data_IF_230923895017
#
_entry.id   IF_230923895017
#
_cell.length_a   1.000
_cell.length_b   1.000
_cell.length_c   1.000
_cell.angle_alpha   90.00
_cell.angle_beta   90.00
_cell.angle_gamma   90.00
#
_symmetry.space_group_name_H-M   'P 1'
#
loop_
_entity.id
_entity.type
_entity.pdbx_description
1 polymer ?
#
# COMPACT_ATOMS: atom_id res chain seq x y z
N UNK A 1 -63.15 25.98 39.72
CA UNK A 1 -63.11 25.49 38.83
C UNK A 1 -62.64 26.09 37.68
N UNK A 2 -61.98 25.78 37.23
CA UNK A 2 -61.16 27.08 35.89
C UNK A 2 -60.35 26.16 35.05
N UNK A 3 -60.55 25.14 34.16
CA UNK A 3 -59.27 24.66 33.74
C UNK A 3 -58.95 25.60 32.64
N UNK A 4 -57.77 25.76 31.97
CA UNK A 4 -56.76 26.23 31.05
C UNK A 4 -55.46 25.62 30.90
N UNK A 5 -56.07 24.88 29.29
CA UNK A 5 -54.87 25.06 28.24
C UNK A 5 -53.62 24.50 28.86
N UNK A 6 -53.33 23.53 27.97
CA UNK A 6 -51.86 23.40 27.93
C UNK A 6 -51.57 22.25 26.62
N UNK A 7 -51.42 22.42 25.47
CA UNK A 7 -51.00 21.77 24.42
C UNK A 7 -50.51 20.54 24.40
N UNK A 8 -50.47 19.13 23.88
CA UNK A 8 -49.88 18.62 23.42
C UNK A 8 -50.39 17.41 22.65
N UNK A 9 -50.15 16.75 22.03
CA UNK A 9 -49.99 15.55 21.19
C UNK A 9 -50.47 15.15 19.41
N UNK A 10 -49.71 15.42 18.49
CA UNK A 10 -49.55 14.56 17.24
C UNK A 10 -50.90 14.80 16.23
N UNK A 11 -50.60 15.33 15.29
CA UNK A 11 -51.38 15.09 13.89
C UNK A 11 -50.76 13.78 13.23
N UNK A 12 -50.74 12.66 13.38
CA UNK A 12 -50.52 11.55 12.98
C UNK A 12 -52.12 11.28 11.70
N UNK A 13 -51.52 11.97 10.79
CA UNK A 13 -52.45 10.83 9.89
C UNK A 13 -53.71 11.70 9.05
N UNK A 14 -53.83 12.42 8.27
CA UNK A 14 -55.06 12.60 7.36
C UNK A 14 -55.07 13.03 6.06
N UNK A 15 -54.73 12.22 5.44
CA UNK A 15 -54.98 13.07 3.82
C UNK A 15 -54.55 11.82 2.43
N UNK A 16 -55.40 10.71 2.75
CA UNK A 16 -54.54 9.65 1.85
C UNK A 16 -55.88 9.74 1.09
N UNK A 17 -55.79 10.26 -0.32
CA UNK A 17 -56.52 9.96 -1.51
C UNK A 17 -55.58 10.27 -2.28
N UNK A 18 -54.49 9.54 -2.66
CA UNK A 18 -53.40 9.21 -3.84
C UNK A 18 -52.65 8.39 -3.50
N UNK A 19 -53.31 6.76 -3.31
CA UNK A 19 -52.12 5.58 -3.59
C UNK A 19 -53.45 4.55 -4.27
N UNK A 20 -52.59 4.88 -5.46
CA UNK A 20 -53.19 3.49 -6.46
C UNK A 20 -52.73 3.45 -7.45
N UNK A 21 -51.77 4.82 -7.99
CA UNK A 21 -51.23 4.97 -9.24
C UNK A 21 -49.66 4.67 -9.08
N UNK A 22 -48.83 4.32 -7.97
CA UNK A 22 -47.48 4.71 -8.44
C UNK A 22 -46.65 3.42 -8.06
N UNK A 23 -47.79 2.53 -7.83
CA UNK A 23 -46.84 0.84 -7.62
C UNK A 23 -46.76 -0.05 -8.34
N UNK A 24 -46.81 0.37 -10.03
CA UNK A 24 -46.50 -0.33 -11.37
C UNK A 24 -45.50 0.42 -11.73
N UNK A 25 -44.94 1.09 -11.99
CA UNK A 25 -44.20 2.05 -12.10
C UNK A 25 -42.63 1.80 -12.12
N UNK A 26 -42.34 1.55 -10.64
CA UNK A 26 -40.95 1.07 -10.12
C UNK A 26 -41.09 -0.53 -10.29
N UNK A 27 -41.96 -1.52 -10.64
CA UNK A 27 -41.80 -2.59 -10.65
C UNK A 27 -41.25 -2.99 -12.58
N UNK A 28 -41.28 -2.14 -13.09
CA UNK A 28 -41.15 -2.12 -14.37
C UNK A 28 -39.45 -1.70 -14.66
N UNK A 29 -38.62 -1.10 -13.96
CA UNK A 29 -37.02 -0.47 -14.07
C UNK A 29 -36.40 -1.81 -13.29
N UNK A 30 -37.12 -2.24 -11.86
CA UNK A 30 -36.10 -3.30 -11.79
C UNK A 30 -35.39 -4.14 -12.39
N UNK A 31 -36.81 -5.09 -12.90
CA UNK A 31 -36.98 -6.46 -14.01
C UNK A 31 -36.07 -5.73 -15.13
N UNK A 32 -35.66 -4.70 -15.93
CA UNK A 32 -35.33 -4.24 -17.16
C UNK A 32 -33.15 -4.33 -16.93
N UNK A 33 -33.22 -3.71 -15.66
CA UNK A 33 -32.33 -3.30 -15.26
C UNK A 33 -30.93 -4.95 -15.13
N UNK A 34 -31.60 -6.07 -13.82
CA UNK A 34 -30.85 -6.86 -13.65
C UNK A 34 -31.34 -7.82 -14.48
N UNK A 35 -32.25 -7.74 -15.60
CA UNK A 35 -31.94 -8.61 -16.90
C UNK A 35 -30.85 -8.44 -18.04
N UNK A 36 -30.90 -6.88 -18.23
CA UNK A 36 -29.33 -6.28 -19.14
C UNK A 36 -28.09 -6.68 -18.81
N UNK A 37 -28.09 -6.81 -17.05
CA UNK A 37 -26.68 -6.88 -15.92
C UNK A 37 -26.57 -8.09 -16.61
N UNK A 38 -27.57 -9.62 -16.17
CA UNK A 38 -27.49 -11.00 -16.75
C UNK A 38 -27.21 -11.25 -18.05
N UNK A 39 -28.03 -10.94 -18.93
CA UNK A 39 -27.44 -10.99 -20.00
C UNK A 39 -25.61 -10.30 -20.55
N UNK A 40 -25.98 -9.18 -20.50
CA UNK A 40 -24.31 -8.70 -20.90
C UNK A 40 -23.21 -9.42 -19.60
N UNK A 41 -23.26 -10.02 -18.46
CA UNK A 41 -22.57 -11.03 -18.39
C UNK A 41 -22.33 -12.54 -18.90
N UNK A 42 -23.17 -12.55 -19.44
CA UNK A 42 -23.82 -13.91 -20.37
C UNK A 42 -22.85 -13.94 -21.58
N UNK A 43 -22.90 -12.83 -22.16
CA UNK A 43 -22.27 -12.51 -23.57
C UNK A 43 -20.49 -11.57 -23.42
N UNK A 44 -19.97 -11.68 -22.57
CA UNK A 44 -18.44 -11.04 -22.47
C UNK A 44 -18.02 -12.59 -23.53
N UNK A 45 -17.09 -12.14 -24.51
CA UNK A 45 -16.35 -12.93 -24.95
C UNK A 45 -15.35 -13.37 -24.12
N UNK A 46 -15.29 -14.53 -23.25
CA UNK A 46 -13.72 -15.13 -22.88
C UNK A 46 -12.98 -14.36 -23.60
N UNK A 47 -12.26 -13.46 -23.33
CA UNK A 47 -11.07 -13.32 -23.47
C UNK A 47 -10.11 -13.72 -23.24
N UNK A 48 -10.15 -14.79 -24.25
CA UNK A 48 -9.02 -15.77 -24.07
C UNK A 48 -7.55 -14.97 -23.97
N UNK A 49 -7.12 -14.61 -22.95
CA UNK A 49 -5.66 -13.62 -22.79
C UNK A 49 -4.74 -15.42 -23.17
N UNK A 50 -4.25 -15.03 -24.40
CA UNK A 50 -3.65 -16.57 -24.25
C UNK A 50 -2.29 -16.68 -23.35
N UNK A 51 -2.24 -17.71 -23.07
CA UNK A 51 -1.02 -17.56 -22.21
C UNK A 51 0.17 -17.11 -22.13
N UNK A 52 0.65 -16.16 -21.83
CA UNK A 52 1.85 -15.48 -22.02
C UNK A 52 2.86 -16.28 -21.15
N UNK A 53 3.10 -17.13 -22.05
CA UNK A 53 4.28 -17.94 -21.47
C UNK A 53 5.45 -17.05 -22.14
N UNK A 54 5.48 -15.65 -20.92
CA UNK A 54 7.40 -15.04 -20.79
C UNK A 54 7.99 -16.42 -20.21
N UNK A 55 9.07 -16.74 -20.95
CA UNK A 55 10.38 -17.45 -20.04
C UNK A 55 10.11 -16.49 -18.27
N UNK A 56 10.12 -17.34 -17.13
CA UNK A 56 10.69 -17.24 -16.13
C UNK A 56 11.89 -16.28 -16.24
N UNK A 57 12.30 -15.10 -16.20
CA UNK A 57 12.85 -13.89 -16.23
C UNK A 57 14.06 -14.37 -14.64
N UNK A 58 14.91 -15.02 -14.75
CA UNK A 58 15.67 -15.09 -12.92
C UNK A 58 16.12 -13.36 -12.41
N UNK A 59 15.45 -13.69 -11.39
CA UNK A 59 15.67 -12.02 -10.96
C UNK A 59 16.95 -11.77 -10.86
N UNK A 60 17.35 -10.62 -11.41
CA UNK A 60 18.90 -9.80 -11.38
C UNK A 60 18.91 -9.13 -9.63
N UNK A 61 19.76 -9.56 -9.08
CA UNK A 61 20.23 -8.66 -8.08
C UNK A 61 19.83 -7.73 -8.23
N UNK A 62 20.36 -6.33 -9.24
CA UNK A 62 20.22 -4.89 -9.31
C UNK A 62 18.69 -4.53 -9.37
N UNK A 63 17.36 -5.36 -9.72
CA UNK A 63 16.49 -5.13 -9.89
C UNK A 63 15.25 -5.09 -8.52
N UNK A 64 16.39 -6.29 -7.77
CA UNK A 64 15.81 -6.03 -6.30
C UNK A 64 16.41 -5.03 -5.03
N UNK A 65 17.79 -4.44 -5.32
CA UNK A 65 18.44 -3.83 -4.22
C UNK A 65 19.52 -3.02 -5.64
N UNK A 66 18.60 -1.22 -5.69
CA UNK A 66 19.31 -0.50 -6.20
C UNK A 66 20.55 -0.03 -5.88
N UNK A 67 20.92 0.71 -6.91
CA UNK A 67 22.21 1.39 -6.59
C UNK A 67 21.99 2.74 -5.83
N UNK A 68 23.04 3.35 -5.05
CA UNK A 68 22.74 4.65 -4.27
C UNK A 68 23.93 5.29 -4.39
N UNK A 69 23.93 6.60 -4.24
CA UNK A 69 24.98 7.32 -3.80
C UNK A 69 25.46 7.87 -2.32
N UNK A 70 26.32 7.81 -2.15
CA UNK A 70 26.99 8.01 -0.24
C UNK A 70 26.59 9.26 0.28
N UNK A 71 26.16 10.58 -0.39
CA UNK A 71 25.40 11.67 -0.39
C UNK A 71 24.55 11.79 -0.28
N UNK A 72 23.27 10.84 -0.40
CA UNK A 72 21.73 11.02 -0.58
C UNK A 72 22.01 11.10 1.47
N UNK A 73 23.09 10.08 2.24
CA UNK A 73 23.10 9.78 3.08
C UNK A 73 23.98 10.56 4.16
N UNK A 74 24.39 11.33 3.95
CA UNK A 74 25.29 12.50 4.94
C UNK A 74 24.70 13.60 5.89
N UNK A 75 23.53 13.14 5.53
CA UNK A 75 22.46 13.99 6.80
C UNK A 75 22.52 13.40 8.05
N UNK A 76 22.60 12.06 7.89
CA UNK A 76 22.98 11.24 9.24
C UNK A 76 24.69 11.02 9.87
N UNK A 77 25.06 11.28 8.73
CA UNK A 77 26.65 12.49 9.68
C UNK A 77 26.16 13.14 10.99
N UNK A 78 26.79 12.86 12.33
CA UNK A 78 26.91 13.81 12.74
C UNK A 78 28.57 13.81 13.79
N UNK A 79 28.81 15.33 13.96
CA UNK A 79 29.73 15.48 14.90
C UNK A 79 29.51 16.12 16.21
N UNK A 80 30.54 15.65 16.88
CA UNK A 80 30.08 15.64 18.56
C UNK A 80 31.97 15.41 18.84
N UNK A 81 32.19 16.73 19.58
CA UNK A 81 33.64 16.88 20.25
C UNK A 81 34.34 16.44 18.85
N UNK A 82 34.27 16.77 17.94
CA UNK A 82 35.39 16.56 16.63
C UNK A 82 35.36 15.63 16.55
N UNK A 83 34.64 13.97 17.12
CA UNK A 83 34.52 12.98 16.14
C UNK A 83 33.12 12.53 15.48
N UNK A 84 33.30 11.82 14.38
CA UNK A 84 31.97 11.44 13.67
C UNK A 84 31.02 10.03 14.27
N UNK A 85 30.15 10.11 13.99
CA UNK A 85 28.75 9.16 14.33
C UNK A 85 27.46 9.45 12.93
N UNK A 86 27.29 8.25 12.98
CA UNK A 86 26.07 7.62 11.96
C UNK A 86 24.77 7.75 13.34
N UNK A 87 24.02 8.41 13.10
CA UNK A 87 22.41 8.34 13.06
C UNK A 87 21.76 7.23 13.25
N UNK A 88 20.99 6.06 14.48
CA UNK A 88 21.02 5.36 14.18
C UNK A 88 19.71 4.77 12.90
N UNK A 89 19.15 6.39 13.05
CA UNK A 89 17.69 6.42 12.12
C UNK A 89 18.13 6.15 10.88
N UNK A 90 19.93 6.36 10.21
CA UNK A 90 19.71 5.72 8.87
C UNK A 90 19.99 4.56 7.98
N UNK A 91 19.91 3.18 9.23
CA UNK A 91 19.18 1.83 8.55
C UNK A 91 18.01 2.16 8.08
N UNK A 92 16.67 2.56 8.42
CA UNK A 92 15.41 2.71 8.24
C UNK A 92 15.18 3.91 7.24
N UNK A 93 16.17 4.46 6.89
CA UNK A 93 15.94 5.72 5.93
C UNK A 93 16.51 5.07 4.54
N UNK A 94 17.72 4.46 4.78
CA UNK A 94 18.35 3.52 3.61
C UNK A 94 17.37 2.41 3.01
N UNK A 95 16.91 1.14 4.46
CA UNK A 95 15.87 0.67 3.62
C UNK A 95 14.59 1.19 2.59
N UNK A 96 14.58 2.52 2.99
CA UNK A 96 13.36 3.09 2.86
C UNK A 96 13.93 3.78 1.13
N UNK A 97 15.02 3.77 1.53
CA UNK A 97 15.35 4.55 -0.42
C UNK A 97 15.22 3.14 -1.13
N UNK A 98 16.14 1.73 -0.62
CA UNK A 98 15.74 0.64 -1.53
C UNK A 98 14.81 0.34 -2.36
N UNK A 99 13.42 0.00 -1.08
CA UNK A 99 12.53 -0.09 -1.14
C UNK A 99 11.98 0.71 -2.08
N UNK A 100 12.00 2.23 -2.06
CA UNK A 100 11.44 3.20 -3.12
C UNK A 100 12.16 3.15 -4.81
N UNK A 101 13.22 2.36 -5.09
CA UNK A 101 14.08 2.60 -6.26
C UNK A 101 13.71 1.24 -6.57
N UNK A 102 13.29 0.09 -6.23
CA UNK A 102 13.44 -1.09 -6.37
C UNK A 102 12.28 -1.16 -7.66
N UNK A 103 12.69 -2.12 -8.68
CA UNK A 103 11.99 -2.45 -9.86
C UNK A 103 10.94 -3.13 -9.92
N UNK A 104 10.72 -3.75 -8.94
CA UNK A 104 9.70 -4.59 -8.65
C UNK A 104 8.60 -4.32 -7.63
N UNK A 105 7.48 -4.73 -7.71
CA UNK A 105 6.22 -4.38 -7.00
C UNK A 105 5.56 -5.60 -5.59
N UNK A 106 6.54 -6.64 -5.49
CA UNK A 106 5.82 -7.95 -5.13
C UNK A 106 7.44 -8.42 -3.95
N UNK A 107 7.31 -9.38 -3.15
CA UNK A 107 7.93 -10.11 -2.03
C UNK A 107 8.17 -9.23 -1.02
N UNK A 108 8.70 -9.99 0.32
CA UNK A 108 9.15 -8.96 1.35
C UNK A 108 10.54 -8.73 1.20
N UNK A 109 10.66 -7.59 2.35
CA UNK A 109 12.05 -7.30 2.64
C UNK A 109 12.54 -8.22 4.36
N UNK A 110 13.00 -8.75 5.11
CA UNK A 110 13.76 -8.91 5.74
C UNK A 110 15.55 -7.94 5.84
N UNK A 111 15.61 -7.77 7.65
CA UNK A 111 17.07 -7.19 7.81
C UNK A 111 17.56 -7.23 8.95
N UNK A 112 18.52 -7.59 8.92
CA UNK A 112 19.82 -7.55 10.22
C UNK A 112 20.41 -7.21 10.02
N UNK A 113 20.80 -5.92 11.40
CA UNK A 113 22.05 -4.82 11.34
C UNK A 113 22.98 -5.38 12.60
N UNK A 114 23.88 -4.55 12.74
CA UNK A 114 24.76 -4.49 13.64
C UNK A 114 25.61 -3.51 13.57
N UNK A 115 25.44 -2.31 14.72
CA UNK A 115 26.30 -1.39 15.17
C UNK A 115 28.13 -1.95 15.82
N UNK A 116 28.66 -1.63 14.95
CA UNK A 116 30.32 -2.50 15.62
C UNK A 116 30.52 -1.49 16.06
N UNK A 117 30.45 -0.13 15.85
CA UNK A 117 31.05 1.12 16.76
C UNK A 117 30.01 2.46 16.27
N UNK A 118 29.90 3.55 16.90
CA UNK A 118 29.42 4.28 16.75
C UNK A 118 29.65 5.43 15.07
N UNK A 119 30.88 4.89 14.59
CA UNK A 119 31.31 4.92 12.58
C UNK A 119 30.84 3.75 12.09
N UNK A 120 30.37 2.80 12.32
CA UNK A 120 30.42 1.39 11.85
C UNK A 120 29.05 0.99 11.79
N UNK A 121 28.24 0.89 10.61
CA UNK A 121 26.94 -0.21 10.62
C UNK A 121 27.00 -1.14 9.57
N UNK A 122 26.81 -2.10 9.79
CA UNK A 122 26.55 -3.26 8.98
C UNK A 122 25.01 -3.99 8.80
N UNK A 123 24.88 -4.11 7.41
CA UNK A 123 23.41 -4.21 7.09
C UNK A 123 23.43 -4.83 6.31
N UNK A 124 22.43 -6.62 6.51
CA UNK A 124 22.23 -7.53 5.52
C UNK A 124 21.08 -6.89 5.46
N UNK A 125 20.49 -6.72 4.22
CA UNK A 125 18.73 -6.74 3.70
C UNK A 125 18.87 -8.43 2.57
N UNK A 126 17.66 -8.64 2.83
CA UNK A 126 17.11 -9.96 2.23
C UNK A 126 15.59 -9.75 1.87
N UNK A 127 15.67 -9.78 0.55
CA UNK A 127 14.53 -10.16 -0.49
C UNK A 127 13.99 -11.67 -0.06
N UNK A 128 12.81 -11.89 -0.53
CA UNK A 128 11.80 -12.97 -0.44
C UNK A 128 10.67 -13.19 -1.17
N UNK A 129 10.42 -13.79 -1.94
CA UNK A 129 9.08 -14.47 -2.38
C UNK A 129 8.02 -15.20 -1.50
N UNK A 130 7.24 -15.47 -1.97
CA UNK A 130 6.26 -16.22 -1.67
C UNK A 130 6.64 -18.25 -2.61
N UNK A 131 7.73 -18.07 -3.33
CA UNK A 131 8.03 -18.90 -4.11
C UNK A 131 9.06 -19.85 -3.11
N UNK A 132 9.87 -18.70 -1.46
CA UNK A 132 10.83 -19.01 -0.77
C UNK A 132 12.21 -18.69 -1.94
N UNK A 133 11.93 -17.98 -2.99
CA UNK A 133 13.18 -17.09 -3.37
C UNK A 133 13.98 -16.41 -2.41
N UNK A 134 14.89 -16.22 -2.54
CA UNK A 134 16.32 -15.10 -1.54
C UNK A 134 17.15 -14.75 -2.15
N UNK A 135 17.32 -13.55 -1.55
CA UNK A 135 18.18 -12.75 -2.65
C UNK A 135 18.84 -11.88 -1.43
N UNK A 136 20.12 -11.89 -1.31
CA UNK A 136 20.48 -10.82 -0.31
C UNK A 136 21.48 -10.17 -0.46
N UNK A 137 21.85 -9.01 0.33
CA UNK A 137 23.02 -8.06 0.04
C UNK A 137 23.64 -7.24 1.59
N UNK A 138 24.93 -7.73 1.48
CA UNK A 138 25.36 -6.78 2.99
C UNK A 138 25.80 -5.20 2.43
N UNK A 139 25.90 -4.28 2.97
CA UNK A 139 26.13 -2.98 2.97
C UNK A 139 26.64 -2.82 4.13
N UNK A 140 28.18 -1.80 3.99
CA UNK A 140 28.43 -1.33 5.08
C UNK A 140 28.52 0.46 5.12
N UNK A 141 28.24 0.75 6.44
CA UNK A 141 28.09 2.37 6.53
C UNK A 141 29.68 2.39 7.16
N UNK A 142 30.23 2.87 6.86
CA UNK A 142 31.77 3.70 7.48
C UNK A 142 31.82 4.96 7.40
N UNK A 143 31.88 5.55 8.81
CA UNK A 143 32.39 7.27 8.35
C UNK A 143 33.67 7.51 8.79
N UNK A 144 34.89 7.66 7.99
CA UNK A 144 36.02 8.44 8.39
C UNK A 144 36.46 9.54 7.73
N UNK A 145 36.95 10.37 8.46
CA UNK A 145 38.06 11.54 8.00
C UNK A 145 39.12 11.39 7.07
N UNK A 146 38.48 11.96 6.04
CA UNK A 146 39.25 11.98 4.98
C UNK A 146 40.30 12.92 5.15
N UNK A 147 41.36 11.94 4.71
CA UNK A 147 42.87 12.09 4.63
C UNK A 147 43.15 13.51 4.61
#
# INVERSE_FOLDING_TARGET
MMKLSKTKIKNYVFKNKIALGTSALVVAFSAAAVGIYFAVQNNKPEQVTPPINKPIELLREEQIFSDFHSEDFYKYVKIKDGDFYLEDNIIASFIKDQISRMAISYGWFTYEYQIVSPKVINLKLTWSDDDNNKISRVYNFEVSRSK
#
